data_IF_284645475795
#
_entry.id   IF_284645475795
#
_cell.length_a   1.000
_cell.length_b   1.000
_cell.length_c   1.000
_cell.angle_alpha   90.00
_cell.angle_beta   90.00
_cell.angle_gamma   90.00
#
_symmetry.space_group_name_H-M   'P 1'
#
loop_
_entity.id
_entity.type
_entity.pdbx_description
1 polymer ?
#
# COMPACT_ATOMS: atom_id res chain seq x y z
N UNK A 1 41.44 -28.00 -17.57
CA UNK A 1 39.66 -28.10 -16.64
C UNK A 1 39.96 -27.18 -15.78
N UNK A 2 39.49 -26.13 -15.64
CA UNK A 2 39.01 -25.21 -14.68
C UNK A 2 37.74 -25.11 -14.80
N UNK A 3 36.84 -25.39 -13.41
CA UNK A 3 35.33 -25.69 -13.26
C UNK A 3 35.15 -23.82 -12.83
N UNK A 4 34.60 -22.61 -13.94
CA UNK A 4 34.63 -21.63 -13.61
C UNK A 4 32.90 -22.16 -12.73
N UNK A 5 32.87 -21.89 -11.47
CA UNK A 5 31.35 -21.95 -10.86
C UNK A 5 30.40 -20.22 -11.49
N UNK A 6 29.30 -21.11 -12.27
CA UNK A 6 27.99 -20.04 -12.90
C UNK A 6 27.86 -19.27 -11.27
N UNK A 7 28.07 -17.88 -11.36
CA UNK A 7 27.63 -16.98 -10.33
C UNK A 7 25.97 -17.17 -11.03
N UNK A 8 25.00 -17.81 -10.16
CA UNK A 8 23.54 -17.30 -10.66
C UNK A 8 23.33 -15.70 -9.99
N UNK A 9 23.48 -15.35 -11.30
CA UNK A 9 22.85 -13.63 -11.35
C UNK A 9 21.31 -13.42 -11.55
N UNK A 10 20.33 -13.77 -10.73
CA UNK A 10 19.22 -14.08 -10.63
C UNK A 10 18.51 -12.55 -10.13
N UNK A 11 17.58 -11.98 -10.99
CA UNK A 11 17.33 -10.82 -10.29
C UNK A 11 16.03 -10.95 -10.32
N UNK A 12 15.45 -10.72 -8.49
CA UNK A 12 14.13 -10.80 -8.36
C UNK A 12 13.54 -9.39 -8.59
N UNK A 13 12.05 -10.05 -9.00
CA UNK A 13 11.35 -8.49 -9.47
C UNK A 13 10.26 -9.12 -8.59
N UNK A 14 10.05 -7.65 -7.73
CA UNK A 14 9.14 -8.09 -6.02
C UNK A 14 7.92 -7.22 -6.79
N UNK A 15 8.20 -5.97 -7.27
CA UNK A 15 7.13 -5.14 -7.99
C UNK A 15 6.71 -4.94 -9.20
N UNK A 16 5.30 -4.66 -9.76
CA UNK A 16 5.01 -4.06 -10.97
C UNK A 16 4.57 -2.73 -10.38
N UNK A 17 5.38 -1.77 -10.71
CA UNK A 17 4.22 -0.56 -10.84
C UNK A 17 3.35 0.23 -12.27
N UNK A 18 2.62 0.35 -11.61
CA UNK A 18 1.61 0.99 -13.13
C UNK A 18 1.25 2.60 -12.50
N UNK A 19 2.12 3.61 -13.03
CA UNK A 19 1.73 4.79 -12.79
C UNK A 19 0.49 5.56 -13.52
N UNK A 20 -0.31 5.82 -12.90
CA UNK A 20 -1.24 7.19 -13.60
C UNK A 20 -0.83 8.67 -13.74
N UNK A 21 -0.50 8.63 -14.16
CA UNK A 21 -0.39 10.20 -14.51
C UNK A 21 -1.87 11.00 -14.00
N UNK A 22 -2.16 12.06 -13.62
CA UNK A 22 -3.70 12.47 -13.71
C UNK A 22 -3.21 13.66 -13.50
N UNK A 23 -3.76 14.25 -14.74
CA UNK A 23 -3.38 16.22 -15.17
C UNK A 23 -4.58 16.63 -14.33
N UNK A 24 -4.01 16.75 -12.91
CA UNK A 24 -4.69 17.62 -12.24
C UNK A 24 -3.67 17.95 -10.64
N UNK A 25 -2.78 19.30 -10.71
CA UNK A 25 -1.88 19.46 -9.91
C UNK A 25 -2.11 19.11 -8.06
N UNK A 26 -1.81 18.08 -7.81
CA UNK A 26 -1.57 17.54 -6.57
C UNK A 26 0.01 17.60 -6.44
N UNK A 27 0.22 18.39 -5.29
CA UNK A 27 1.48 18.71 -4.50
C UNK A 27 2.32 16.67 -4.75
N UNK A 28 3.17 16.77 -4.75
CA UNK A 28 3.95 15.56 -4.12
C UNK A 28 4.03 16.18 -2.71
N UNK A 29 3.05 15.27 -1.50
CA UNK A 29 3.34 15.45 -0.09
C UNK A 29 4.79 14.17 -0.11
N UNK A 30 6.03 14.88 -0.61
CA UNK A 30 7.42 14.48 -0.40
C UNK A 30 7.10 13.97 1.33
N UNK A 31 7.63 12.97 1.48
CA UNK A 31 7.73 12.46 3.04
C UNK A 31 6.38 11.45 4.01
N UNK A 32 5.96 10.91 2.94
CA UNK A 32 5.74 9.42 4.09
C UNK A 32 6.80 8.73 4.72
N UNK A 33 7.06 9.61 5.73
CA UNK A 33 8.34 8.91 6.55
C UNK A 33 8.01 7.68 7.12
N UNK A 34 8.34 6.78 6.53
CA UNK A 34 8.09 4.87 6.51
C UNK A 34 9.14 5.17 8.01
N UNK A 35 8.61 4.80 8.86
CA UNK A 35 9.43 4.55 9.88
C UNK A 35 9.07 3.32 9.34
N UNK A 36 10.30 2.87 9.03
CA UNK A 36 10.73 1.10 9.33
C UNK A 36 11.48 1.43 10.68
N UNK A 37 11.12 1.60 11.68
CA UNK A 37 11.55 1.25 12.48
C UNK A 37 11.58 -0.49 13.05
N UNK A 38 12.40 -1.14 12.93
CA UNK A 38 12.93 -2.66 13.42
C UNK A 38 12.39 -2.22 15.19
N UNK A 39 11.23 -2.41 15.79
CA UNK A 39 10.75 -2.51 16.57
C UNK A 39 11.78 -3.72 17.52
N UNK A 40 13.08 -3.27 17.93
CA UNK A 40 13.30 -4.77 18.79
C UNK A 40 11.79 -4.93 19.86
N UNK A 41 12.07 -6.20 19.54
CA UNK A 41 11.19 -7.23 20.17
C UNK A 41 10.83 -7.32 22.06
N UNK A 42 11.19 -6.19 22.11
CA UNK A 42 10.91 -5.86 24.13
C UNK A 42 10.22 -4.59 24.38
N UNK A 43 9.57 -3.55 22.96
CA UNK A 43 9.00 -2.60 23.41
C UNK A 43 7.37 -3.10 23.03
N UNK A 44 6.92 -4.33 23.91
CA UNK A 44 5.64 -4.52 23.48
C UNK A 44 5.02 -3.60 24.39
N UNK A 45 3.94 -3.48 24.05
CA UNK A 45 2.84 -2.42 24.36
C UNK A 45 2.19 -3.18 25.68
N UNK A 46 2.37 -3.26 27.08
CA UNK A 46 1.40 -3.36 27.94
C UNK A 46 -0.04 -4.05 27.93
N UNK A 47 -0.32 -4.62 27.03
CA UNK A 47 -1.79 -5.58 26.91
C UNK A 47 -2.24 -5.69 28.69
N UNK A 48 -2.62 -4.89 28.91
CA UNK A 48 -3.58 -5.03 29.97
C UNK A 48 -5.06 -5.26 29.55
N UNK A 49 -5.55 -6.35 30.53
CA UNK A 49 -6.60 -7.22 29.94
C UNK A 49 -7.78 -6.36 30.81
N UNK A 50 -7.51 -5.04 30.63
CA UNK A 50 -8.90 -4.54 31.46
C UNK A 50 -9.00 -3.63 30.25
N UNK A 51 -9.61 -3.45 28.90
CA UNK A 51 -10.16 -2.83 28.00
C UNK A 51 -11.30 -2.65 27.97
N UNK A 52 -12.14 -1.35 27.70
CA UNK A 52 -13.36 -1.71 27.75
C UNK A 52 -13.94 -1.89 25.69
N UNK A 53 -14.77 -2.45 25.62
CA UNK A 53 -15.33 -2.51 24.23
C UNK A 53 -15.19 -1.42 23.98
N UNK A 54 -14.67 -0.69 22.26
CA UNK A 54 -14.64 0.17 21.21
C UNK A 54 -16.11 0.26 20.95
N UNK A 55 -16.96 1.11 20.71
CA UNK A 55 -18.40 0.67 20.47
C UNK A 55 -18.21 0.92 18.99
N UNK A 56 -19.15 0.14 18.40
CA UNK A 56 -19.20 0.54 16.85
C UNK A 56 -20.08 1.65 16.44
N UNK A 57 -20.61 2.01 17.13
CA UNK A 57 -21.23 3.22 17.06
C UNK A 57 -20.17 4.98 16.90
N UNK A 58 -18.47 4.38 17.47
CA UNK A 58 -17.95 5.41 17.73
C UNK A 58 -16.51 5.48 16.58
N UNK A 59 -16.89 4.91 15.27
CA UNK A 59 -16.32 4.31 14.05
C UNK A 59 -16.81 4.89 13.10
N UNK A 60 -16.39 5.57 12.23
CA UNK A 60 -16.82 5.88 11.20
C UNK A 60 -15.83 6.09 9.83
N UNK A 61 -16.62 5.79 8.40
CA UNK A 61 -15.57 5.82 7.59
C UNK A 61 -16.26 6.16 6.81
N UNK A 62 -16.30 7.23 5.68
CA UNK A 62 -16.43 7.88 4.33
C UNK A 62 -17.02 6.85 2.88
N UNK A 63 -16.13 5.59 3.03
CA UNK A 63 -16.68 5.06 2.22
C UNK A 63 -16.01 2.98 2.39
N UNK A 64 -16.69 2.71 1.98
CA UNK A 64 -16.61 1.09 2.18
C UNK A 64 -15.63 0.27 1.30
N UNK A 65 -15.39 0.84 0.02
CA UNK A 65 -14.44 0.30 -1.31
C UNK A 65 -13.74 1.28 -1.63
N UNK A 66 -12.83 0.91 -2.14
CA UNK A 66 -11.68 2.00 -2.44
C UNK A 66 -10.59 1.25 -3.56
N UNK A 67 -10.72 2.12 -4.49
CA UNK A 67 -9.62 1.79 -5.61
C UNK A 67 -8.05 2.21 -5.49
N UNK A 68 -7.14 0.93 -5.20
CA UNK A 68 -5.92 1.16 -4.97
C UNK A 68 -5.37 2.52 -6.14
N UNK A 69 -4.23 3.33 -4.94
CA UNK A 69 -4.09 4.62 -5.65
C UNK A 69 -4.72 6.01 -5.95
N UNK A 70 -6.26 5.77 -5.64
CA UNK A 70 -7.24 6.43 -5.96
C UNK A 70 -7.72 7.41 -4.95
N UNK A 71 -8.60 6.16 -4.27
CA UNK A 71 -9.67 6.50 -3.16
C UNK A 71 -9.25 6.56 -2.03
N UNK A 72 -9.04 8.09 -1.24
CA UNK A 72 -8.76 7.84 0.44
C UNK A 72 -10.12 7.40 1.28
N UNK A 73 -9.89 6.65 2.09
CA UNK A 73 -10.62 6.78 2.98
C UNK A 73 -10.51 7.44 4.45
N UNK A 74 -11.04 7.85 4.73
CA UNK A 74 -10.98 8.27 6.15
C UNK A 74 -11.79 7.64 7.32
N UNK A 75 -10.85 7.35 7.89
CA UNK A 75 -11.40 6.68 8.97
C UNK A 75 -11.62 7.97 10.28
N UNK A 76 -12.64 7.57 10.62
CA UNK A 76 -12.78 8.55 12.16
C UNK A 76 -13.04 7.89 13.45
N UNK A 77 -12.51 7.46 14.40
CA UNK A 77 -12.85 7.14 15.94
C UNK A 77 -13.01 8.45 16.82
N UNK A 78 -14.15 7.89 17.37
CA UNK A 78 -14.23 8.85 18.59
C UNK A 78 -14.24 8.03 20.13
N UNK A 79 -13.00 8.44 20.84
CA UNK A 79 -12.45 8.16 22.45
C UNK A 79 -13.74 8.66 23.54
N UNK A 80 -14.44 8.94 23.49
CA UNK A 80 -15.21 9.90 24.55
C UNK A 80 -15.31 8.82 25.63
N UNK A 81 -15.14 7.42 25.06
CA UNK A 81 -15.96 6.46 26.16
C UNK A 81 -14.55 6.03 27.26
N UNK A 82 -13.62 6.30 26.74
CA UNK A 82 -12.37 6.17 27.25
C UNK A 82 -11.50 7.00 28.41
N UNK A 83 -11.95 7.01 29.47
CA UNK A 83 -10.85 8.49 30.16
C UNK A 83 -9.53 8.12 29.81
N UNK A 84 -9.34 9.13 30.22
CA UNK A 84 -7.71 9.80 29.38
C UNK A 84 -6.93 9.08 28.19
N UNK A 85 -8.00 8.81 27.56
CA UNK A 85 -7.54 8.60 25.48
C UNK A 85 -6.39 9.59 25.30
N UNK A 86 -5.17 9.21 24.67
CA UNK A 86 -4.13 10.20 24.02
C UNK A 86 -3.54 9.60 23.18
N UNK A 87 -3.50 8.67 22.32
CA UNK A 87 -3.21 8.21 20.88
C UNK A 87 -4.29 6.67 20.30
N UNK A 88 -4.30 7.12 19.57
CA UNK A 88 -5.02 6.12 18.50
C UNK A 88 -3.96 5.60 17.64
N UNK A 89 -4.18 4.34 16.95
CA UNK A 89 -3.56 3.46 15.84
C UNK A 89 -4.48 2.46 15.49
N UNK A 90 -4.72 2.66 13.80
CA UNK A 90 -5.73 2.12 12.87
C UNK A 90 -4.69 1.05 12.53
N UNK A 91 -5.20 -0.60 12.59
CA UNK A 91 -4.44 -1.20 12.43
C UNK A 91 -5.51 -2.11 11.23
N UNK A 92 -5.05 -2.67 9.71
CA UNK A 92 -5.09 -2.62 8.97
C UNK A 92 -4.58 -4.63 8.37
N UNK A 93 -5.93 -5.57 9.13
CA UNK A 93 -5.38 -6.82 8.49
C UNK A 93 -5.57 -7.10 7.37
N UNK A 94 -4.43 -7.38 6.71
CA UNK A 94 -4.47 -7.96 5.27
C UNK A 94 -4.53 -9.00 4.99
N UNK A 95 -5.08 -9.90 3.95
CA UNK A 95 -5.47 -11.29 3.54
C UNK A 95 -3.98 -11.57 3.62
N UNK A 96 -2.86 -11.21 3.27
CA UNK A 96 -1.62 -11.66 3.12
C UNK A 96 -0.95 -12.02 4.29
N UNK A 97 -1.70 -11.89 5.34
CA UNK A 97 -1.47 -12.12 7.02
C UNK A 97 -0.35 -10.78 7.11
N UNK A 98 -0.21 -9.55 7.00
CA UNK A 98 0.43 -8.57 6.42
C UNK A 98 0.03 -7.66 7.48
N UNK A 99 0.08 -7.23 8.63
CA UNK A 99 -0.42 -6.12 9.48
C UNK A 99 0.39 -4.92 9.18
N UNK A 100 -0.44 -3.89 8.99
CA UNK A 100 -0.16 -2.59 8.93
C UNK A 100 -0.80 -1.87 10.19
N UNK A 101 -0.20 -1.13 10.57
CA UNK A 101 -0.44 -0.19 12.23
C UNK A 101 -0.20 1.54 11.42
N UNK A 102 -0.93 2.27 11.87
CA UNK A 102 -1.16 3.78 11.36
C UNK A 102 -1.67 4.42 12.75
N UNK A 103 -0.80 5.72 13.23
CA UNK A 103 -0.96 6.26 14.13
C UNK A 103 -2.26 7.87 13.79
N UNK A 104 -2.90 7.61 14.55
CA UNK A 104 -4.06 8.33 13.86
C UNK A 104 -4.24 9.90 14.44
N UNK A 105 -4.13 10.90 14.19
CA UNK A 105 -4.37 12.74 14.33
C UNK A 105 -5.49 12.75 15.29
N UNK A 106 -5.27 12.94 16.22
CA UNK A 106 -6.48 13.87 17.04
C UNK A 106 -6.99 14.71 16.48
N UNK A 107 -8.26 15.21 16.22
CA UNK A 107 -8.71 16.58 15.86
C UNK A 107 -8.95 17.48 17.32
N UNK A 108 -8.31 19.20 16.52
CA UNK A 108 -8.29 19.39 18.10
C UNK A 108 -9.60 19.83 18.34
N UNK A 109 -9.38 20.19 20.06
CA UNK A 109 -10.54 20.51 20.80
C UNK A 109 -11.57 18.96 20.60
N UNK A 110 -11.27 17.87 20.52
CA UNK A 110 -12.32 16.76 20.61
C UNK A 110 -11.72 15.74 20.66
N UNK A 111 -12.76 14.20 21.18
CA UNK A 111 -12.21 13.28 21.63
C UNK A 111 -12.72 12.40 20.13
N UNK A 112 -12.05 13.01 18.83
CA UNK A 112 -12.15 12.26 17.47
C UNK A 112 -10.75 12.22 17.11
N UNK A 113 -10.12 10.77 16.55
CA UNK A 113 -9.05 10.30 15.95
C UNK A 113 -9.26 10.11 14.30
N UNK A 114 -8.39 10.79 13.44
CA UNK A 114 -8.46 10.55 12.17
C UNK A 114 -7.43 9.98 11.51
N UNK A 115 -7.49 9.46 10.46
CA UNK A 115 -6.68 8.98 9.47
C UNK A 115 -6.85 8.91 7.91
N UNK A 116 -6.51 8.97 7.04
CA UNK A 116 -6.45 9.41 5.62
C UNK A 116 -5.94 8.19 5.35
N UNK A 117 -6.40 6.97 4.72
CA UNK A 117 -5.91 5.54 4.25
C UNK A 117 -6.13 5.65 2.48
N UNK A 118 -5.04 5.82 1.74
CA UNK A 118 -4.94 5.34 0.63
C UNK A 118 -3.83 4.24 0.19
N UNK A 119 -4.96 3.06 -0.53
CA UNK A 119 -4.43 1.93 -0.67
C UNK A 119 -3.57 2.04 -1.70
N UNK A 120 -1.89 1.78 -1.41
CA UNK A 120 -0.66 1.36 -2.18
C UNK A 120 -1.51 0.60 -3.58
N UNK A 121 -0.36 1.16 -4.40
CA UNK A 121 -0.21 -0.21 -5.81
C UNK A 121 -0.09 -1.40 -5.79
N UNK A 122 0.35 -1.68 -4.43
CA UNK A 122 1.06 -3.65 -4.38
C UNK A 122 -0.46 -3.94 -2.85
N UNK A 123 -1.21 -2.78 -2.19
CA UNK A 123 -2.04 -3.37 -1.16
C UNK A 123 -3.14 -4.39 -1.48
N UNK A 124 -3.01 -5.37 -0.94
CA UNK A 124 -3.64 -6.67 -1.35
C UNK A 124 -4.82 -6.72 -1.65
N UNK A 125 -5.40 -6.85 -2.75
CA UNK A 125 -7.12 -7.10 -2.62
C UNK A 125 -7.81 -7.87 -2.13
N UNK A 126 -9.41 -7.53 -2.24
CA UNK A 126 -10.47 -7.98 -1.74
C UNK A 126 -10.93 -7.14 -0.63
N UNK A 127 -11.90 -8.38 0.71
CA UNK A 127 -11.88 -7.47 2.05
C UNK A 127 -10.98 -7.34 3.35
N UNK A 128 -10.60 -6.60 3.86
CA UNK A 128 -9.89 -6.41 5.06
C UNK A 128 -10.08 -5.99 5.91
N UNK A 129 -9.54 -6.59 7.23
CA UNK A 129 -10.16 -6.30 8.72
C UNK A 129 -9.65 -5.10 9.10
N UNK A 130 -10.28 -4.14 9.92
CA UNK A 130 -9.63 -3.28 10.00
C UNK A 130 -9.92 -2.92 12.19
N UNK A 131 -9.02 -2.78 12.72
CA UNK A 131 -8.92 -2.99 14.01
C UNK A 131 -8.05 -1.71 14.79
N UNK A 132 -8.65 -1.18 16.08
CA UNK A 132 -7.96 0.23 16.28
C UNK A 132 -8.01 0.03 18.05
N UNK A 133 -6.86 0.33 18.07
CA UNK A 133 -6.07 0.50 19.47
C UNK A 133 -5.77 1.81 20.32
N UNK A 134 -6.52 1.88 21.61
CA UNK A 134 -6.95 3.14 21.92
C UNK A 134 -5.77 3.23 23.21
N UNK A 135 -5.01 4.50 23.45
CA UNK A 135 -3.55 4.37 24.62
C UNK A 135 -3.87 5.56 25.36
N UNK A 136 -3.46 5.30 26.95
CA UNK A 136 -3.27 6.52 27.36
C UNK A 136 -2.29 7.45 27.18
N UNK A 137 -1.82 8.24 28.02
CA UNK A 137 -0.53 9.48 27.99
C UNK A 137 0.66 8.81 28.52
N UNK A 138 0.24 7.23 29.11
CA UNK A 138 1.62 6.39 29.53
C UNK A 138 2.20 5.08 28.68
N UNK A 139 1.08 5.13 27.35
CA UNK A 139 0.84 4.20 26.45
C UNK A 139 0.53 2.46 27.12
N UNK A 140 -0.20 2.96 27.93
CA UNK A 140 -1.80 1.69 28.37
C UNK A 140 -2.53 1.64 27.02
N UNK A 141 -3.16 0.31 26.99
CA UNK A 141 -4.38 -0.06 25.59
C UNK A 141 -5.43 0.34 27.09
N UNK A 142 -6.10 0.95 26.50
CA UNK A 142 -7.71 1.10 27.00
C UNK A 142 -9.03 0.33 26.80
N UNK A 143 -9.01 -0.31 25.77
CA UNK A 143 -9.93 -1.09 24.59
C UNK A 143 -8.90 -2.28 24.25
N UNK A 144 -10.17 -3.20 24.28
CA UNK A 144 -9.49 -4.98 24.25
C UNK A 144 -9.24 -5.15 22.03
N UNK A 145 -9.45 -4.16 21.39
CA UNK A 145 -9.36 -4.18 20.00
C UNK A 145 -10.14 -5.29 19.43
N UNK A 146 -11.21 -6.11 19.89
CA UNK A 146 -12.04 -7.11 19.44
C UNK A 146 -13.38 -6.37 18.58
N UNK A 147 -13.59 -4.95 18.91
CA UNK A 147 -14.35 -4.62 17.50
C UNK A 147 -13.66 -4.01 15.90
N UNK A 148 -14.14 -4.78 15.20
CA UNK A 148 -13.97 -4.55 13.53
C UNK A 148 -14.43 -3.49 12.59
N UNK A 149 -13.93 -3.27 12.12
CA UNK A 149 -14.54 -2.36 10.87
C UNK A 149 -13.78 -3.17 9.61
N UNK A 150 -13.99 -2.85 8.13
CA UNK A 150 -13.30 -3.07 6.92
C UNK A 150 -13.22 -1.99 6.11
N UNK A 151 -12.71 -2.56 5.52
CA UNK A 151 -12.45 -2.17 3.79
C UNK A 151 -12.13 -2.87 2.69
N UNK A 152 -13.18 -2.70 1.46
CA UNK A 152 -12.41 -3.44 0.22
C UNK A 152 -11.49 -2.62 -0.84
N UNK A 153 -10.95 -3.06 -0.85
CA UNK A 153 -9.21 -2.83 -1.51
C UNK A 153 -9.70 -3.50 -3.07
N UNK A 154 -10.18 -2.49 -3.73
CA UNK A 154 -10.17 -3.49 -5.51
C UNK A 154 -9.42 -2.15 -6.49
N UNK A 155 -8.59 -3.25 -7.76
CA UNK A 155 -8.07 -2.47 -8.59
C UNK A 155 -8.70 -2.23 -9.98
N UNK A 156 -8.58 -1.16 -10.76
CA UNK A 156 -9.14 -1.39 -12.04
C UNK A 156 -7.79 -1.14 -13.10
N UNK A 157 -6.52 -2.26 -12.47
CA UNK A 157 -5.66 -2.60 -13.55
C UNK A 157 -5.28 -4.19 -12.89
N UNK A 158 -5.09 -4.53 -13.63
CA UNK A 158 -4.30 -6.68 -13.71
C UNK A 158 -3.13 -6.24 -15.02
N UNK A 159 -1.91 -6.88 -14.12
CA UNK A 159 -0.59 -6.99 -14.52
C UNK A 159 -0.40 -8.39 -14.72
N UNK A 160 -0.09 -8.94 -15.15
CA UNK A 160 1.13 -9.81 -15.90
C UNK A 160 2.15 -10.30 -16.51
N UNK A 161 3.05 -11.12 -15.74
CA UNK A 161 4.35 -11.43 -16.59
C UNK A 161 4.56 -12.78 -16.63
N UNK A 162 5.00 -13.07 -17.25
CA UNK A 162 5.58 -14.81 -18.12
C UNK A 162 6.14 -15.58 -17.31
N UNK A 163 6.63 -14.72 -16.20
CA UNK A 163 7.56 -15.73 -14.99
C UNK A 163 7.83 -14.33 -14.07
N UNK A 164 8.07 -14.71 -12.67
CA UNK A 164 8.30 -14.68 -11.56
C UNK A 164 10.22 -14.12 -11.35
N UNK A 165 11.04 -15.04 -11.99
CA UNK A 165 12.19 -14.67 -12.09
C UNK A 165 13.12 -14.54 -13.81
N UNK A 166 13.38 -13.58 -13.64
CA UNK A 166 14.28 -13.47 -15.04
C UNK A 166 16.30 -13.81 -15.03
N UNK A 167 16.44 -13.96 -15.73
CA UNK A 167 17.83 -13.69 -16.14
C UNK A 167 18.23 -12.16 -16.83
N UNK A 168 19.68 -11.86 -16.67
CA UNK A 168 19.45 -10.59 -17.06
C UNK A 168 19.90 -11.18 -18.68
N UNK A 169 19.60 -10.13 -19.63
CA UNK A 169 19.41 -10.19 -20.91
C UNK A 169 18.47 -11.04 -21.89
N UNK A 170 17.51 -11.62 -20.60
CA UNK A 170 16.20 -11.90 -21.31
C UNK A 170 14.87 -11.07 -21.20
N UNK A 171 14.29 -11.58 -22.50
CA UNK A 171 13.28 -10.94 -22.73
C UNK A 171 11.95 -11.45 -22.11
N UNK A 172 11.48 -10.35 -21.43
CA UNK A 172 10.05 -10.43 -20.44
C UNK A 172 9.14 -10.13 -21.55
N UNK A 173 8.02 -10.97 -21.22
CA UNK A 173 6.85 -10.87 -21.84
C UNK A 173 5.72 -10.71 -20.83
N UNK A 174 4.88 -9.41 -20.79
CA UNK A 174 3.83 -9.04 -20.29
C UNK A 174 2.73 -8.61 -21.01
N UNK A 175 1.64 -8.95 -19.71
CA UNK A 175 0.19 -8.32 -20.05
C UNK A 175 -0.31 -7.33 -19.27
N UNK A 176 -1.04 -6.33 -19.53
CA UNK A 176 -1.57 -5.56 -18.75
C UNK A 176 -3.13 -4.88 -19.39
N UNK A 177 -4.11 -5.19 -18.20
CA UNK A 177 -5.52 -4.87 -18.42
C UNK A 177 -5.55 -3.51 -17.48
N UNK A 178 -6.13 -2.24 -17.89
CA UNK A 178 -6.81 -1.62 -17.57
C UNK A 178 -8.21 -1.34 -17.34
N UNK A 179 -8.50 -1.02 -16.88
CA UNK A 179 -10.26 -0.61 -16.91
C UNK A 179 -10.36 1.04 -16.34
N UNK A 180 -11.10 2.07 -17.38
CA UNK A 180 -11.22 3.12 -16.78
C UNK A 180 -12.83 3.03 -16.28
N UNK A 181 -12.93 2.87 -15.29
CA UNK A 181 -14.31 2.96 -14.39
C UNK A 181 -14.97 4.04 -13.88
N UNK A 182 -16.38 4.49 -13.58
CA UNK A 182 -16.29 5.67 -13.29
C UNK A 182 -16.33 7.21 -13.83
N UNK A 183 -16.04 8.16 -12.69
CA UNK A 183 -15.39 9.41 -12.91
C UNK A 183 -14.15 9.31 -13.84
N UNK A 184 -13.20 8.61 -13.65
CA UNK A 184 -11.70 8.55 -13.72
C UNK A 184 -12.11 7.97 -15.10
N UNK A 185 -11.46 9.25 -15.78
CA UNK A 185 -10.74 9.17 -17.38
C UNK A 185 -9.57 9.11 -17.03
N UNK A 186 -8.71 8.28 -17.32
CA UNK A 186 -7.13 8.05 -16.67
C UNK A 186 -6.57 8.13 -17.84
N UNK A 187 -5.31 8.46 -18.17
CA UNK A 187 -4.27 8.35 -18.85
C UNK A 187 -3.18 7.12 -18.56
N UNK A 188 -3.04 5.99 -19.28
CA UNK A 188 -2.19 5.24 -18.33
C UNK A 188 -0.53 5.05 -18.54
N UNK A 189 0.80 4.79 -17.60
CA UNK A 189 2.09 4.50 -18.20
C UNK A 189 2.30 3.69 -17.56
N UNK A 190 2.75 2.14 -18.38
CA UNK A 190 3.39 1.20 -18.25
C UNK A 190 4.70 1.63 -17.86
N UNK A 191 5.70 1.55 -16.53
CA UNK A 191 6.97 1.21 -16.37
C UNK A 191 7.64 0.28 -15.62
N UNK A 192 8.59 -0.08 -16.07
CA UNK A 192 9.74 -0.92 -15.34
C UNK A 192 10.79 -0.28 -14.65
N UNK A 193 10.66 -0.74 -13.23
CA UNK A 193 11.13 -0.13 -12.05
C UNK A 193 12.44 -1.18 -11.60
N UNK A 194 13.75 -0.58 -11.41
CA UNK A 194 14.60 -1.57 -11.00
C UNK A 194 14.37 -1.92 -9.69
N UNK A 195 14.87 -3.08 -8.89
CA UNK A 195 14.33 -3.26 -7.49
C UNK A 195 15.28 -3.23 -6.33
N UNK A 196 16.52 -2.78 -6.36
CA UNK A 196 17.40 -1.61 -5.64
C UNK A 196 17.07 0.07 -5.91
N UNK A 197 16.70 0.27 -7.04
CA UNK A 197 16.30 2.07 -6.85
C UNK A 197 15.32 2.25 -8.06
N UNK A 198 14.15 2.24 -7.20
CA UNK A 198 12.84 2.48 -8.24
C UNK A 198 12.44 3.81 -8.51
N UNK A 199 14.06 5.04 -8.45
CA UNK A 199 13.73 5.99 -9.43
C UNK A 199 14.29 6.10 -10.59
N UNK A 200 15.23 4.58 -11.22
CA UNK A 200 15.23 4.14 -12.38
C UNK A 200 14.23 3.43 -13.29
N UNK A 201 13.36 4.31 -13.94
CA UNK A 201 12.26 3.85 -14.45
C UNK A 201 12.35 3.86 -15.90
N UNK A 202 11.79 3.23 -16.62
CA UNK A 202 11.66 3.31 -18.42
C UNK A 202 10.35 2.74 -18.34
N UNK A 203 10.08 4.29 -18.83
CA UNK A 203 8.23 4.22 -19.30
C UNK A 203 8.26 3.11 -20.79
N UNK A 204 7.23 2.34 -21.24
CA UNK A 204 7.24 1.36 -21.78
C UNK A 204 6.20 1.73 -23.08
N UNK A 205 4.73 2.25 -22.80
CA UNK A 205 3.69 3.33 -23.86
C UNK A 205 3.00 3.34 -22.93
N UNK A 206 1.97 4.46 -23.57
CA UNK A 206 0.86 4.96 -23.31
C UNK A 206 -0.62 4.31 -23.16
N UNK A 207 -1.11 3.70 -22.27
CA UNK A 207 -2.41 2.75 -22.37
C UNK A 207 -3.58 3.54 -22.52
N UNK A 208 -4.32 3.53 -23.37
CA UNK A 208 -5.60 3.84 -23.63
C UNK A 208 -6.41 3.35 -22.76
N UNK A 209 -7.93 2.91 -23.05
CA UNK A 209 -8.56 2.22 -22.29
C UNK A 209 -8.53 0.55 -23.09
N UNK A 210 -7.42 -0.20 -22.49
CA UNK A 210 -7.03 -1.16 -23.47
C UNK A 210 -6.22 -2.18 -22.66
N UNK A 211 -6.75 -3.56 -23.05
CA UNK A 211 -5.46 -4.70 -23.04
C UNK A 211 -4.70 -4.98 -23.85
N UNK A 212 -2.99 -4.70 -23.11
CA UNK A 212 -1.95 -4.73 -24.49
C UNK A 212 -1.11 -5.65 -23.68
N UNK A 213 -0.39 -6.09 -24.45
CA UNK A 213 1.02 -7.19 -24.27
C UNK A 213 2.41 -6.24 -24.62
N UNK A 214 2.90 -6.39 -24.34
CA UNK A 214 4.33 -5.80 -24.13
C UNK A 214 5.01 -6.42 -24.02
N UNK A 215 6.73 -6.63 -24.75
CA UNK A 215 7.91 -7.27 -23.90
C UNK A 215 9.40 -6.20 -23.93
N UNK A 216 10.80 -6.33 -23.32
CA UNK A 216 10.95 -5.85 -23.16
C UNK A 216 12.47 -6.97 -22.63
N UNK A 217 13.85 -6.09 -23.05
CA UNK A 217 14.86 -6.81 -22.29
C UNK A 217 15.65 -6.13 -20.96
N UNK A 218 15.81 -7.19 -20.06
CA UNK A 218 16.48 -6.77 -19.00
C UNK A 218 17.82 -6.76 -18.94
N UNK A 219 18.60 -5.47 -18.78
CA UNK A 219 19.38 -4.76 -19.51
C UNK A 219 20.24 -4.93 -17.58
N UNK A 220 21.81 -4.70 -17.67
CA UNK A 220 22.66 -4.44 -16.66
C UNK A 220 22.28 -3.05 -15.84
N UNK A 221 21.74 -2.35 -16.84
CA UNK A 221 21.02 -0.71 -16.36
C UNK A 221 20.07 -0.30 -17.27
N UNK A 222 18.76 -0.12 -16.69
CA UNK A 222 17.36 0.14 -18.01
C UNK A 222 17.55 1.44 -18.72
N UNK A 223 18.77 1.51 -19.49
CA UNK A 223 18.25 2.22 -20.50
C UNK A 223 17.91 1.72 -21.90
N UNK A 224 16.74 2.15 -22.49
CA UNK A 224 15.80 1.28 -23.87
C UNK A 224 16.88 2.62 -24.72
N UNK A 225 17.71 2.05 -25.82
CA UNK A 225 17.87 1.91 -26.65
C UNK A 225 16.66 2.53 -28.03
N UNK A 226 16.68 3.76 -28.55
CA UNK A 226 14.87 3.52 -29.47
C UNK A 226 14.77 2.44 -30.49
N UNK A 227 12.89 1.75 -29.97
CA UNK A 227 12.64 0.84 -31.24
C UNK A 227 12.07 1.51 -32.35
N UNK A 228 12.39 1.73 -33.24
CA UNK A 228 11.60 2.11 -34.35
C UNK A 228 10.34 1.54 -35.27
#
# INVERSE_FOLDING_TARGET
MKNTKRKIDRILIISFVIVSIIGLCLVPNANQKITSQDFDESDFLNVSDNGSYLNYSAITRNITSAYRAFDPVRFSVNTSGFSGANSTFMRIEFNDFTPREYEMEREAGTDNFTYVYIPEYDTPLGFHNISFGIFDVTKVQLNDQTTKTNITVMSNYLGFLNSTEYERNQKVYGEVIVNNFGSYNLEWNVAVVDNVNESIQSTLYDLGMDIDHFTFIITDRFEMSDIN
#
